data_IF_429279644641
#
_entry.id   IF_429279644641
#
_cell.length_a   1.000
_cell.length_b   1.000
_cell.length_c   1.000
_cell.angle_alpha   90.00
_cell.angle_beta   90.00
_cell.angle_gamma   90.00
#
_symmetry.space_group_name_H-M   'P 1'
#
loop_
_entity.id
_entity.type
_entity.pdbx_description
1 polymer ?
#
# COMPACT_ATOMS: atom_id res chain seq x y z
N UNK A 1 -11.08 1.39 -5.61
CA UNK A 1 -10.90 2.05 -4.36
C UNK A 1 -12.19 2.21 -3.36
N UNK A 2 -11.60 2.97 -1.64
CA UNK A 2 -12.85 3.10 -0.96
C UNK A 2 -13.61 3.61 -1.50
N UNK A 3 -13.42 4.71 -1.99
CA UNK A 3 -14.71 5.65 -2.46
C UNK A 3 -15.48 5.26 -3.63
N UNK A 4 -15.41 3.67 -4.01
CA UNK A 4 -15.98 2.90 -5.35
C UNK A 4 -17.11 1.86 -4.33
N UNK A 5 -17.11 1.78 -3.07
CA UNK A 5 -17.83 1.01 -2.47
C UNK A 5 -19.38 1.39 -2.39
N UNK A 6 -20.13 0.25 -2.30
CA UNK A 6 -21.55 0.76 -1.82
C UNK A 6 -22.40 -0.63 -0.64
N UNK A 7 -23.34 0.31 -0.57
CA UNK A 7 -24.17 -1.14 0.28
C UNK A 7 -24.79 -2.13 -0.19
N UNK A 8 -24.25 -3.42 -0.08
CA UNK A 8 -23.88 -4.48 -0.67
C UNK A 8 -23.20 -5.48 -0.48
N UNK A 9 -21.81 -4.58 -1.18
CA UNK A 9 -20.77 -4.96 -1.99
C UNK A 9 -19.89 -5.83 -0.87
N UNK A 10 -19.86 -7.19 -1.18
CA UNK A 10 -18.84 -8.18 -0.03
C UNK A 10 -17.38 -7.54 -0.18
N UNK A 11 -16.36 -7.47 0.62
CA UNK A 11 -15.50 -7.01 1.21
C UNK A 11 -14.36 -8.25 2.09
N UNK A 12 -13.64 -8.69 2.21
CA UNK A 12 -12.90 -9.43 2.38
C UNK A 12 -12.27 -9.25 4.13
N UNK A 13 -12.36 -10.11 4.94
CA UNK A 13 -11.67 -9.63 5.95
C UNK A 13 -10.75 -11.48 6.91
N UNK A 14 -10.84 -10.93 7.97
CA UNK A 14 -9.83 -12.03 8.43
C UNK A 14 -10.66 -13.62 8.50
N UNK A 15 -10.50 -14.41 7.82
CA UNK A 15 -10.98 -16.05 8.11
C UNK A 15 -12.71 -15.50 7.28
N UNK A 16 -12.59 -14.78 6.84
CA UNK A 16 -14.39 -14.38 6.36
C UNK A 16 -14.45 -13.77 5.37
N UNK A 17 -15.74 -13.19 4.99
CA UNK A 17 -16.15 -12.24 4.52
C UNK A 17 -16.91 -11.66 5.15
N UNK A 18 -17.31 -10.08 4.67
CA UNK A 18 -18.79 -9.06 5.23
C UNK A 18 -19.24 -8.56 4.18
N UNK A 19 -20.14 -7.87 4.85
CA UNK A 19 -21.14 -7.35 3.90
C UNK A 19 -21.17 -5.49 4.31
N UNK A 20 -20.69 -4.76 2.91
CA UNK A 20 -20.89 -3.19 3.20
C UNK A 20 -22.60 -2.96 3.53
N UNK A 21 -22.87 -2.35 5.26
CA UNK A 21 -23.93 -2.24 5.37
C UNK A 21 -24.43 -0.51 4.66
N UNK A 22 -23.57 0.36 4.70
CA UNK A 22 -23.35 1.76 4.65
C UNK A 22 -21.98 2.17 4.33
N UNK A 23 -22.28 3.34 3.34
CA UNK A 23 -21.06 3.96 3.22
C UNK A 23 -21.50 5.74 3.71
N UNK A 24 -20.60 6.24 4.39
CA UNK A 24 -20.87 7.98 5.15
C UNK A 24 -19.18 8.53 4.82
N UNK A 25 -19.95 9.70 4.51
CA UNK A 25 -18.23 10.54 4.60
C UNK A 25 -17.90 10.84 5.93
N UNK A 26 -16.61 10.37 6.50
CA UNK A 26 -15.97 10.54 7.06
C UNK A 26 -15.23 12.03 7.47
N UNK A 27 -15.08 12.32 8.80
CA UNK A 27 -13.78 13.58 8.87
C UNK A 27 -12.87 13.51 8.36
N UNK A 28 -12.12 14.78 8.03
CA UNK A 28 -10.62 14.67 7.46
C UNK A 28 -10.04 14.66 8.58
N UNK A 29 -8.74 13.70 8.27
CA UNK A 29 -7.93 13.07 9.68
C UNK A 29 -6.61 12.66 8.83
N UNK A 30 -5.17 12.61 9.58
CA UNK A 30 -4.31 12.17 9.30
C UNK A 30 -4.47 10.96 8.72
N UNK A 31 -3.86 10.20 7.55
CA UNK A 31 -3.65 9.01 7.50
C UNK A 31 -2.60 8.36 7.39
N UNK A 32 -2.11 7.21 7.72
CA UNK A 32 -1.33 6.55 7.88
C UNK A 32 -1.40 5.31 7.09
N UNK A 33 0.02 4.96 6.33
CA UNK A 33 0.08 3.82 5.28
C UNK A 33 1.36 2.98 5.49
N UNK A 34 1.57 1.61 5.39
CA UNK A 34 2.00 0.77 5.84
C UNK A 34 2.77 0.05 3.98
N UNK A 35 4.32 0.16 4.09
CA UNK A 35 4.99 -0.86 2.99
C UNK A 35 5.16 -2.21 3.80
N UNK A 36 4.32 -3.30 3.13
CA UNK A 36 4.45 -4.48 4.09
C UNK A 36 5.37 -5.39 2.90
N UNK A 37 6.59 -5.61 3.43
CA UNK A 37 7.66 -6.91 2.71
C UNK A 37 7.10 -8.18 1.90
N UNK A 38 7.12 -7.62 0.23
CA UNK A 38 6.76 -9.04 -0.20
C UNK A 38 5.06 -9.32 -0.59
N UNK A 39 4.42 -7.83 0.04
CA UNK A 39 3.05 -8.07 -0.21
C UNK A 39 2.55 -6.35 -0.41
N UNK A 40 1.68 -6.01 -1.15
CA UNK A 40 0.88 -4.65 -1.15
C UNK A 40 -0.11 -5.17 -0.55
N UNK A 41 -0.82 -5.99 0.20
CA UNK A 41 -2.20 -6.10 0.30
C UNK A 41 -1.77 -6.78 2.48
N UNK A 42 -2.66 -6.27 3.22
CA UNK A 42 -2.72 -6.15 4.59
C UNK A 42 -4.11 -6.22 5.38
N UNK A 43 -4.38 -6.94 6.53
CA UNK A 43 -5.68 -6.82 7.30
C UNK A 43 -5.30 -5.02 7.98
N UNK A 44 -6.38 -4.48 7.88
CA UNK A 44 -6.58 -3.19 8.92
C UNK A 44 -8.26 -3.15 9.90
N UNK A 45 -7.88 -2.08 10.78
CA UNK A 45 -9.18 -2.05 11.71
C UNK A 45 -9.37 -3.42 12.40
N UNK A 46 -10.49 -2.87 12.67
CA UNK A 46 -11.01 -3.93 14.62
C UNK A 46 -12.02 -4.94 13.35
N UNK A 47 -12.20 -4.91 12.28
CA UNK A 47 -12.79 -6.32 11.85
C UNK A 47 -11.62 -6.77 11.19
N UNK A 48 -10.68 -6.33 10.57
CA UNK A 48 -9.25 -6.78 10.02
C UNK A 48 -9.95 -7.23 8.51
N UNK A 49 -10.28 -5.65 7.77
CA UNK A 49 -10.49 -5.46 6.72
C UNK A 49 -9.07 -5.98 5.77
N UNK A 50 -9.43 -6.95 4.58
CA UNK A 50 -8.37 -6.58 3.46
C UNK A 50 -7.99 -5.45 2.71
N UNK A 51 -6.97 -4.77 3.07
CA UNK A 51 -7.03 -3.37 2.36
C UNK A 51 -5.15 -3.73 1.06
N UNK A 52 -5.51 -2.51 0.31
CA UNK A 52 -4.37 -2.72 -0.73
C UNK A 52 -3.71 -1.29 -0.33
N UNK A 53 -2.19 -1.26 -0.51
CA UNK A 53 -1.66 -0.52 -0.69
C UNK A 53 -1.66 0.42 -1.90
N UNK A 54 -2.17 1.57 -1.92
CA UNK A 54 -2.46 2.26 -3.13
C UNK A 54 -1.27 3.72 -3.53
N UNK A 55 -0.53 3.29 -2.62
CA UNK A 55 0.59 4.34 -3.33
C UNK A 55 1.00 4.45 -4.82
N UNK A 56 1.30 5.59 -5.09
CA UNK A 56 1.95 5.46 -6.54
C UNK A 56 3.44 5.04 -5.64
N UNK A 57 4.32 4.64 -6.37
CA UNK A 57 5.76 3.90 -6.08
C UNK A 57 6.29 5.10 -6.48
N UNK A 58 7.11 5.75 -5.56
CA UNK A 58 7.76 6.68 -5.37
C UNK A 58 9.04 6.75 -6.42
N UNK A 59 9.58 6.97 -7.50
CA UNK A 59 10.62 6.90 -7.92
C UNK A 59 11.68 7.07 -7.01
N UNK A 60 12.83 5.98 -7.04
CA UNK A 60 13.31 6.08 -5.75
C UNK A 60 14.87 6.54 -6.59
N UNK A 61 15.41 7.74 -6.00
CA UNK A 61 16.29 8.21 -7.15
C UNK A 61 18.04 7.69 -7.15
N UNK A 62 17.71 6.40 -6.56
CA UNK A 62 18.81 5.56 -6.16
C UNK A 62 17.95 4.10 -6.22
N UNK A 63 18.11 3.22 -7.01
CA UNK A 63 18.07 1.75 -6.40
C UNK A 63 18.66 1.07 -5.03
N UNK A 64 18.29 -0.25 -4.41
CA UNK A 64 19.31 -0.06 -3.47
C UNK A 64 20.26 -0.86 -4.01
N UNK A 65 19.73 -1.85 -5.17
CA UNK A 65 20.42 -2.77 -5.60
C UNK A 65 21.60 -2.53 -6.94
N UNK A 66 21.18 -1.16 -7.51
CA UNK A 66 22.04 -0.52 -8.31
C UNK A 66 23.36 -0.42 -8.26
N UNK A 67 24.11 -1.41 -8.59
CA UNK A 67 25.60 -1.75 -8.41
C UNK A 67 26.54 0.06 -8.85
N UNK A 68 26.76 0.06 -7.67
CA UNK A 68 28.03 1.30 -8.00
C UNK A 68 28.97 0.66 -8.94
N UNK A 69 28.78 1.33 -10.12
CA UNK A 69 30.02 0.76 -11.17
C UNK A 69 31.17 2.10 -10.59
N UNK A 70 32.04 1.84 -10.10
CA UNK A 70 32.88 2.04 -8.96
C UNK A 70 33.77 3.28 -10.17
N UNK A 71 33.21 4.47 -8.88
CA UNK A 71 34.74 5.48 -9.62
C UNK A 71 36.01 5.12 -9.41
N UNK A 72 36.48 4.40 -9.68
CA UNK A 72 37.71 3.77 -9.68
C UNK A 72 38.42 3.72 -11.19
N UNK A 73 37.87 3.58 -12.12
CA UNK A 73 38.12 4.21 -13.68
C UNK A 73 38.49 5.34 -13.45
N UNK A 74 40.04 5.76 -12.96
CA UNK A 74 40.82 6.84 -13.06
C UNK A 74 41.94 6.14 -14.31
N UNK A 75 41.83 6.83 -15.48
CA UNK A 75 42.80 6.17 -16.98
C UNK A 75 44.43 6.63 -16.14
N UNK A 76 45.04 6.34 -15.70
CA UNK A 76 46.92 6.12 -15.43
C UNK A 76 47.32 6.53 -17.03
N UNK A 77 47.79 7.90 -17.45
CA UNK A 77 48.69 8.11 -17.83
C UNK A 77 48.54 9.15 -18.39
#
# INVERSE_FOLDING_TARGET
>A
MARDLKPGDVVRTIGNTATVSAVEEGPVEPVYNLEVAGGQSFFVGTLGALVHDNSLVQPVARPFDASIRGENDTPGN
#
